data_IF_267999328761
#
_entry.id   IF_267999328761
#
_cell.length_a   1.000
_cell.length_b   1.000
_cell.length_c   1.000
_cell.angle_alpha   90.00
_cell.angle_beta   90.00
_cell.angle_gamma   90.00
#
_symmetry.space_group_name_H-M   'P 1'
#
loop_
_entity.id
_entity.type
_entity.pdbx_description
1 polymer ?
#
# COMPACT_ATOMS: atom_id res chain seq x y z
N UNK A 1 -18.31 1.73 -3.17
CA UNK A 1 -17.61 1.52 -4.49
C UNK A 1 -16.16 2.03 -4.21
N UNK A 2 -15.81 3.00 -3.64
CA UNK A 2 -14.37 3.40 -3.64
C UNK A 2 -13.41 2.47 -2.35
N UNK A 3 -14.46 2.16 -1.35
CA UNK A 3 -13.47 0.86 -0.71
C UNK A 3 -13.55 -0.20 -1.56
N UNK A 4 -14.29 -0.82 -2.72
CA UNK A 4 -14.11 -1.84 -3.47
C UNK A 4 -12.86 -1.44 -4.49
N UNK A 5 -13.16 -0.40 -4.67
CA UNK A 5 -11.71 0.09 -6.34
C UNK A 5 -10.54 0.26 -5.32
N UNK A 6 -10.44 0.63 -4.33
CA UNK A 6 -8.96 1.01 -3.37
C UNK A 6 -8.35 -0.70 -2.88
N UNK A 7 -9.52 -1.40 -2.32
CA UNK A 7 -8.94 -2.56 -2.18
C UNK A 7 -8.56 -3.63 -3.08
N UNK A 8 -9.18 -3.27 -4.51
CA UNK A 8 -8.59 -4.45 -5.66
C UNK A 8 -7.64 -3.53 -6.30
N UNK A 9 -7.09 -2.51 -6.20
CA UNK A 9 -6.08 -2.35 -6.88
C UNK A 9 -5.13 -2.58 -6.06
N UNK A 10 -4.90 -2.67 -4.66
CA UNK A 10 -4.06 -2.98 -3.44
C UNK A 10 -3.55 -4.38 -4.05
N UNK A 11 -4.59 -5.25 -4.17
CA UNK A 11 -4.35 -6.73 -4.47
C UNK A 11 -3.59 -6.82 -5.81
N UNK A 12 -3.90 -5.77 -6.76
CA UNK A 12 -3.35 -6.29 -8.54
C UNK A 12 -2.18 -5.20 -7.91
N UNK A 13 -1.90 -4.46 -7.12
CA UNK A 13 -0.62 -4.03 -6.90
C UNK A 13 0.54 -4.77 -6.21
N UNK A 14 0.01 -5.45 -5.47
CA UNK A 14 0.79 -6.46 -4.57
C UNK A 14 1.05 -7.78 -4.76
N UNK A 15 0.46 -8.47 -6.01
CA UNK A 15 0.30 -9.99 -6.17
C UNK A 15 0.56 -10.14 -7.88
N UNK A 16 0.43 -9.18 -8.92
CA UNK A 16 0.34 -8.83 -10.56
C UNK A 16 1.78 -8.63 -10.66
N UNK A 17 2.55 -9.19 -11.14
CA UNK A 17 4.02 -9.05 -11.45
C UNK A 17 3.79 -8.05 -12.67
N UNK A 18 3.41 -7.87 -13.32
CA UNK A 18 3.24 -7.08 -14.63
C UNK A 18 1.99 -6.37 -14.85
N UNK A 19 2.44 -5.15 -15.30
CA UNK A 19 1.55 -3.76 -15.30
C UNK A 19 0.34 -3.76 -16.28
N UNK A 20 0.26 -4.80 -17.38
CA UNK A 20 -0.55 -5.12 -18.27
C UNK A 20 -1.50 -5.62 -17.20
N UNK A 21 -1.30 -6.42 -16.43
CA UNK A 21 -2.34 -7.16 -15.85
C UNK A 21 -3.44 -6.35 -14.82
N UNK A 22 -2.75 -5.37 -14.20
CA UNK A 22 -3.60 -4.58 -13.43
C UNK A 22 -5.07 -3.28 -13.97
N UNK A 23 -6.16 -4.14 -13.72
CA UNK A 23 -7.26 -3.89 -14.21
C UNK A 23 -7.89 -2.34 -13.77
N UNK A 24 -7.21 -1.86 -12.53
CA UNK A 24 -7.94 -0.97 -11.90
C UNK A 24 -7.60 0.19 -11.98
N UNK A 25 -6.90 0.49 -13.02
CA UNK A 25 -5.92 1.79 -13.39
C UNK A 25 -6.40 2.05 -14.85
N UNK A 26 -5.75 3.38 -15.41
CA UNK A 26 -5.17 3.83 -16.60
C UNK A 26 -3.89 3.72 -16.68
N UNK A 27 -3.16 3.23 -17.40
CA UNK A 27 -1.74 2.71 -17.50
C UNK A 27 -1.08 3.71 -18.06
N UNK A 28 -1.45 4.78 -19.07
CA UNK A 28 -1.23 5.71 -19.28
C UNK A 28 -1.31 7.02 -18.48
N UNK A 29 -2.01 7.47 -17.44
CA UNK A 29 -2.30 8.44 -16.74
C UNK A 29 -2.10 8.11 -14.99
N UNK A 30 -1.33 6.83 -15.35
CA UNK A 30 -1.62 5.98 -13.98
C UNK A 30 -0.64 6.96 -13.14
N UNK A 31 -1.04 7.79 -12.03
CA UNK A 31 0.21 8.32 -10.75
C UNK A 31 -0.48 7.91 -9.55
N UNK A 32 0.98 8.01 -8.94
CA UNK A 32 0.80 7.45 -6.94
C UNK A 32 1.41 8.50 -6.65
N UNK A 33 0.88 8.68 -5.32
CA UNK A 33 2.04 10.41 -4.63
C UNK A 33 1.21 10.37 -3.17
N UNK A 34 1.97 10.55 -2.42
CA UNK A 34 2.07 10.59 -0.63
C UNK A 34 2.83 11.27 0.06
N UNK A 35 2.05 11.99 0.57
CA UNK A 35 2.50 12.99 1.38
C UNK A 35 2.96 14.30 0.86
N UNK A 36 2.30 14.88 -0.56
CA UNK A 36 2.74 15.62 -1.54
C UNK A 36 4.01 15.33 -2.11
N UNK A 37 4.25 13.84 -2.02
CA UNK A 37 5.37 13.90 -2.75
C UNK A 37 5.29 13.81 -4.18
N UNK A 38 6.05 13.84 -5.07
CA UNK A 38 6.36 13.43 -6.49
C UNK A 38 5.41 11.98 -7.13
N UNK A 39 4.68 12.48 -7.89
CA UNK A 39 3.76 11.13 -8.51
C UNK A 39 4.84 10.04 -9.33
N UNK A 40 4.44 8.71 -8.65
CA UNK A 40 4.94 7.81 -9.03
C UNK A 40 4.13 6.90 -10.16
N UNK A 41 4.91 6.53 -11.34
CA UNK A 41 4.46 5.42 -12.15
C UNK A 41 3.90 4.20 -11.54
N UNK A 42 3.10 3.14 -12.37
CA UNK A 42 2.70 1.87 -11.94
C UNK A 42 3.74 1.08 -12.27
N UNK A 43 5.26 1.83 -13.41
CA UNK A 43 6.60 0.83 -12.64
C UNK A 43 7.56 0.71 -11.81
N UNK A 44 7.37 2.51 -11.47
CA UNK A 44 8.32 2.20 -10.32
C UNK A 44 7.57 1.55 -9.27
N UNK A 45 6.21 1.51 -8.90
CA UNK A 45 5.70 0.66 -7.67
C UNK A 45 6.09 -0.47 -8.05
N UNK A 46 5.89 -1.74 -9.16
CA UNK A 46 5.87 -2.74 -9.46
C UNK A 46 7.64 -2.89 -8.96
N UNK A 47 8.45 -2.13 -9.18
CA UNK A 47 10.18 -2.07 -8.58
C UNK A 47 10.34 -2.14 -7.59
N UNK A 48 9.77 -0.74 -6.49
CA UNK A 48 9.86 -0.74 -5.62
C UNK A 48 9.25 -1.22 -4.88
N UNK A 49 7.59 -1.85 -4.91
CA UNK A 49 6.63 -2.52 -4.10
C UNK A 49 5.85 -1.18 -3.30
N UNK A 50 4.62 -1.40 -3.00
CA UNK A 50 3.53 -0.71 -2.21
C UNK A 50 4.19 -0.14 -0.88
N UNK A 51 4.87 -0.92 0.02
CA UNK A 51 4.95 -0.62 1.01
C UNK A 51 6.63 0.54 1.13
N UNK A 52 7.18 -0.07 0.11
CA UNK A 52 8.08 1.15 0.27
C UNK A 52 8.27 2.15 -0.50
N UNK A 53 7.24 1.99 -1.38
CA UNK A 53 6.91 3.60 -1.52
C UNK A 53 5.82 4.17 -0.84
N UNK A 54 5.47 3.47 0.49
CA UNK A 54 4.16 4.28 1.04
C UNK A 54 5.27 4.63 2.50
N UNK A 55 6.25 3.88 3.27
CA UNK A 55 6.50 4.19 4.25
C UNK A 55 7.70 4.56 4.23
N UNK A 56 8.05 5.96 4.91
CA UNK A 56 9.64 6.60 4.74
C UNK A 56 10.84 5.70 5.97
N UNK A 57 11.66 5.26 5.51
CA UNK A 57 12.55 5.02 6.62
C UNK A 57 12.75 5.80 8.13
N UNK A 58 12.01 4.62 8.70
CA UNK A 58 11.68 5.05 10.90
C UNK A 58 13.03 4.60 11.58
N UNK A 59 12.78 4.77 12.90
CA UNK A 59 13.45 3.63 13.48
C UNK A 59 12.67 2.29 14.15
N UNK A 60 11.83 1.78 13.35
CA UNK A 60 11.02 0.39 13.51
C UNK A 60 11.28 -0.16 11.44
N UNK A 61 11.82 0.94 10.89
CA UNK A 61 11.26 0.08 9.65
C UNK A 61 12.92 0.64 8.50
N UNK A 62 13.45 -0.19 7.73
CA UNK A 62 14.38 0.12 7.12
C UNK A 62 14.34 -0.26 5.64
N UNK A 63 13.65 0.25 4.47
CA UNK A 63 13.25 -0.31 3.39
C UNK A 63 14.81 -0.83 2.41
N UNK A 64 15.82 -0.60 3.21
CA UNK A 64 16.99 -1.40 2.82
C UNK A 64 16.99 -2.59 3.22
N UNK A 65 16.83 -3.37 4.29
CA UNK A 65 16.97 -4.24 5.20
C UNK A 65 15.84 -5.09 5.39
N UNK A 66 14.87 -4.60 5.07
CA UNK A 66 13.07 -5.41 5.60
C UNK A 66 12.89 -5.09 3.71
N UNK A 67 13.35 -6.26 3.23
CA UNK A 67 12.84 -6.69 2.00
C UNK A 67 11.09 -7.02 1.74
N UNK A 68 10.49 -6.91 0.47
CA UNK A 68 8.93 -7.28 0.59
C UNK A 68 8.53 -8.57 0.95
N UNK A 69 9.32 -9.42 0.84
CA UNK A 69 9.04 -10.86 1.54
C UNK A 69 9.09 -10.99 3.29
N UNK A 70 10.10 -10.58 3.90
CA UNK A 70 10.46 -10.73 5.23
C UNK A 70 9.42 -9.51 5.84
N UNK A 71 8.92 -8.41 5.22
CA UNK A 71 8.22 -6.91 5.93
C UNK A 71 6.90 -7.44 6.12
N UNK A 72 6.60 -8.23 4.61
CA UNK A 72 5.22 -8.78 4.31
C UNK A 72 4.35 -10.06 5.38
N UNK A 73 6.06 -10.74 5.77
CA UNK A 73 5.59 -12.26 6.78
C UNK A 73 5.39 -11.74 7.92
N UNK A 74 6.76 -10.45 8.48
CA UNK A 74 6.82 -9.48 9.76
C UNK A 74 5.65 -9.16 10.45
N UNK A 75 4.80 -8.68 8.94
CA UNK A 75 3.22 -7.63 9.33
C UNK A 75 2.22 -8.90 9.46
N UNK A 76 2.09 -9.74 8.52
CA UNK A 76 1.18 -10.82 9.09
C UNK A 76 1.15 -11.55 10.06
N UNK A 77 2.67 -11.71 11.02
CA UNK A 77 2.66 -12.76 11.96
C UNK A 77 2.57 -11.97 12.94
N UNK A 78 2.73 -10.28 13.28
CA UNK A 78 2.26 -9.87 14.51
C UNK A 78 0.79 -9.29 14.42
N UNK A 79 0.26 -8.86 13.07
CA UNK A 79 -1.35 -8.62 13.08
C UNK A 79 -1.74 -9.15 11.64
N UNK A 80 -2.31 -10.37 12.27
CA UNK A 80 -2.70 -11.64 11.08
C UNK A 80 -4.33 -10.71 10.56
N UNK A 81 -4.68 -9.86 11.22
CA UNK A 81 -5.88 -8.98 11.24
C UNK A 81 -5.79 -7.42 10.81
N UNK A 82 -5.23 -7.44 9.46
CA UNK A 82 -5.07 -5.62 9.43
C UNK A 82 -5.91 -5.01 8.04
N UNK A 83 -7.08 -4.98 8.48
CA UNK A 83 -8.11 -4.57 7.97
C UNK A 83 -8.20 -3.08 7.36
N UNK A 84 -8.30 -2.60 5.99
CA UNK A 84 -8.75 -1.36 5.62
C UNK A 84 -10.02 -0.98 5.39
N UNK A 85 -10.58 0.18 5.45
CA UNK A 85 -12.45 0.31 5.20
C UNK A 85 -11.69 1.95 5.31
N UNK A 86 -13.16 2.69 4.54
CA UNK A 86 -13.63 3.81 4.07
C UNK A 86 -14.02 4.41 5.63
N UNK A 87 -14.41 5.19 6.10
CA UNK A 87 -14.81 5.92 7.34
C UNK A 87 -15.91 6.78 6.32
N UNK A 88 -15.48 7.59 5.79
CA UNK A 88 -16.08 8.91 5.01
C UNK A 88 -15.41 9.41 3.30
N UNK A 89 -16.78 9.92 2.67
CA UNK A 89 -16.45 10.29 1.14
C UNK A 89 -16.90 11.42 1.48
N UNK A 90 -15.76 12.81 0.75
CA UNK A 90 -15.87 13.65 0.80
C UNK A 90 -16.38 14.56 -0.39
N UNK A 91 -16.09 13.55 -1.36
CA UNK A 91 -16.72 13.51 -3.13
C UNK A 91 -16.69 12.67 -3.89
N UNK A 92 -17.67 13.24 -5.06
CA UNK A 92 -17.84 11.78 -5.72
C UNK A 92 -16.61 12.08 -7.09
N UNK A 93 -17.06 11.18 -7.68
CA UNK A 93 -16.29 10.97 -9.01
C UNK A 93 -16.40 12.42 -10.02
N UNK A 94 -15.64 12.96 -10.68
CA UNK A 94 -14.57 11.67 -11.52
C UNK A 94 -13.01 11.78 -10.19
N UNK A 95 -13.20 12.97 -9.27
CA UNK A 95 -12.04 13.06 -8.55
C UNK A 95 -12.92 13.06 -6.85
N UNK A 96 -12.20 11.93 -6.22
CA UNK A 96 -13.17 11.18 -4.98
C UNK A 96 -12.01 11.89 -4.05
N UNK A 97 -12.37 11.98 -3.22
CA UNK A 97 -11.47 12.92 -1.68
C UNK A 97 -12.46 11.97 -0.57
N UNK A 98 -11.42 11.00 0.45
CA UNK A 98 -11.93 10.02 1.39
C UNK A 98 -11.17 10.02 2.74
N UNK A 99 -11.54 9.97 3.71
CA UNK A 99 -11.02 9.31 4.87
C UNK A 99 -11.26 8.17 5.33
N UNK A 100 -10.04 7.46 5.21
CA UNK A 100 -9.95 5.95 5.63
C UNK A 100 -9.00 5.62 6.90
N UNK A 101 -9.29 4.53 7.22
CA UNK A 101 -8.15 3.44 8.23
C UNK A 101 -8.00 2.07 8.36
N UNK A 102 -7.01 2.15 8.41
CA UNK A 102 -6.43 0.49 8.91
C UNK A 102 -7.22 0.29 10.55
N UNK A 103 -7.06 -0.84 11.02
CA UNK A 103 -7.64 -1.76 12.15
C UNK A 103 -6.96 -2.86 12.10
N UNK A 104 -6.96 -3.50 13.12
CA UNK A 104 -6.67 -5.23 14.04
C UNK A 104 -5.83 -4.86 14.96
N UNK A 105 -5.92 -6.27 14.99
CA UNK A 105 -5.30 -6.93 16.82
C UNK A 105 -3.78 -7.46 16.16
N UNK A 106 -2.77 -6.85 17.05
CA UNK A 106 -1.62 -7.14 17.56
C UNK A 106 -1.63 -8.33 18.46
N UNK A 107 -1.33 -9.85 17.34
CA UNK A 107 -0.95 -10.91 18.38
C UNK A 107 0.08 -11.39 18.76
N UNK A 108 1.52 -10.88 18.01
CA UNK A 108 2.78 -10.89 18.31
C UNK A 108 3.52 -9.41 18.38
N UNK A 109 4.90 -9.42 19.10
CA UNK A 109 5.41 -8.33 19.11
C UNK A 109 5.67 -8.02 17.66
N UNK A 110 5.86 -6.68 17.06
CA UNK A 110 6.93 -6.32 16.02
C UNK A 110 8.35 -6.86 16.28
N UNK A 111 9.00 -7.20 15.11
CA UNK A 111 10.44 -7.39 15.11
C UNK A 111 10.54 -6.91 14.19
N UNK A 112 11.67 -5.80 13.74
CA UNK A 112 12.05 -5.21 12.79
C UNK A 112 13.66 -5.23 12.51
N UNK A 113 14.44 -5.44 11.61
CA UNK A 113 15.60 -5.97 11.48
C UNK A 113 15.94 -4.01 10.64
N UNK A 114 16.63 -3.63 11.65
CA UNK A 114 17.17 -1.81 10.97
C UNK A 114 18.77 -2.05 10.92
N UNK A 115 19.32 -2.98 11.20
CA UNK A 115 21.34 -3.72 11.21
C UNK A 115 21.16 -4.91 10.94
#
# INVERSE_FOLDING_TARGET
MVENLVKNWEVEASFKPELSDWRTIDHGKYSFAINGGPGQTGEHMLKVGTYNAIIAPNEYYSPVYSDFASSHKTFKRMMPTFAWEVLEVYSGPPKVAFKWRHWGTMKNDYVGFNE
#
